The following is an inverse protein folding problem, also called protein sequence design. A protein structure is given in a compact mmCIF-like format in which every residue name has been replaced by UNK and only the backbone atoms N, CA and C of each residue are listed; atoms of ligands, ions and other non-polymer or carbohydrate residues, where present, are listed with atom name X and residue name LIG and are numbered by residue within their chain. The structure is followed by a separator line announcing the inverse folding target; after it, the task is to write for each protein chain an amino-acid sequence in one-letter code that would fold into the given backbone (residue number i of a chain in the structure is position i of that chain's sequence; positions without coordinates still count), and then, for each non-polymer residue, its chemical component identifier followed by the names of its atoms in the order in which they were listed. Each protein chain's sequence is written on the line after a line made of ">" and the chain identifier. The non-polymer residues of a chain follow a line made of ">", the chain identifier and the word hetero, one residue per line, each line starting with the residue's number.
data_IF_664245396988
#
_entry.id   IF_664245396988
#
_cell.length_a   1.000
_cell.length_b   1.000
_cell.length_c   1.000
_cell.angle_alpha   90.00
_cell.angle_beta   90.00
_cell.angle_gamma   90.00
#
_symmetry.space_group_name_H-M   'P 1'
#
loop_
_entity.id
_entity.type
_entity.pdbx_description
1 polymer ?
#
# COMPACT_ATOMS: atom_id res chain seq x y z
N UNK A 1 -16.77 -14.85 14.54
CA UNK A 1 -15.22 -14.82 15.18
C UNK A 1 -14.98 -16.85 15.26
N UNK A 2 -13.81 -17.01 14.29
CA UNK A 2 -13.83 -17.94 14.56
C UNK A 2 -13.52 -18.58 15.43
N UNK A 3 -12.36 -17.84 16.84
CA UNK A 3 -11.68 -18.13 17.82
C UNK A 3 -13.49 -18.68 19.08
N UNK A 4 -14.19 -17.87 18.85
CA UNK A 4 -15.42 -18.38 19.88
C UNK A 4 -16.68 -19.21 19.69
N UNK A 5 -16.21 -20.22 18.17
CA UNK A 5 -17.14 -21.28 17.71
C UNK A 5 -15.58 -22.24 18.12
N UNK A 6 -14.73 -22.06 18.59
CA UNK A 6 -13.93 -23.15 18.30
C UNK A 6 -13.61 -24.11 16.95
N UNK A 7 -14.19 -23.11 16.09
CA UNK A 7 -13.60 -23.61 14.62
C UNK A 7 -12.02 -23.62 14.09
N UNK A 8 -11.49 -24.84 14.53
CA UNK A 8 -10.09 -25.54 14.18
C UNK A 8 -10.06 -25.89 13.28
N UNK A 9 -8.89 -25.45 12.08
CA UNK A 9 -8.49 -26.91 10.66
C UNK A 9 -7.25 -27.92 11.48
N UNK A 10 -6.95 -27.77 12.43
CA UNK A 10 -5.71 -28.57 13.33
C UNK A 10 -5.39 -28.15 14.70
N UNK A 11 -4.15 -28.47 14.95
CA UNK A 11 -3.26 -27.99 15.60
C UNK A 11 -1.63 -28.17 14.96
N UNK A 12 -0.63 -26.56 15.73
CA UNK A 12 0.84 -27.20 15.13
C UNK A 12 1.22 -26.63 16.35
N UNK A 13 1.71 -27.35 17.02
CA UNK A 13 2.92 -26.92 18.09
C UNK A 13 2.01 -26.91 19.69
N UNK A 14 1.21 -27.12 19.56
CA UNK A 14 0.11 -26.15 20.66
C UNK A 14 -0.82 -24.99 19.95
N UNK A 15 -0.42 -24.59 19.28
CA UNK A 15 -1.38 -23.37 18.78
C UNK A 15 -2.23 -23.74 17.32
N UNK A 16 -3.46 -23.97 17.74
CA UNK A 16 -4.89 -23.75 17.17
C UNK A 16 -4.95 -23.41 15.87
N UNK A 17 -4.91 -23.97 14.54
CA UNK A 17 -4.68 -23.08 13.11
C UNK A 17 -6.07 -23.28 12.87
N UNK A 18 -6.24 -22.01 12.40
CA UNK A 18 -7.69 -21.38 11.88
C UNK A 18 -8.39 -21.95 10.72
N UNK A 19 -9.31 -22.58 10.32
CA UNK A 19 -10.17 -22.90 9.21
C UNK A 19 -9.69 -21.63 8.49
N UNK A 20 -9.34 -21.35 7.07
CA UNK A 20 -8.94 -20.44 5.99
C UNK A 20 -10.19 -19.92 5.65
N UNK A 21 -11.20 -20.57 5.50
CA UNK A 21 -12.05 -20.01 4.92
C UNK A 21 -13.79 -19.42 5.89
N UNK A 22 -13.34 -19.80 7.30
CA UNK A 22 -13.93 -19.17 8.10
C UNK A 22 -13.44 -17.99 8.67
N UNK A 23 -12.05 -17.34 8.18
CA UNK A 23 -11.16 -16.23 8.60
C UNK A 23 -11.27 -15.60 7.69
N UNK A 24 -11.51 -16.02 6.29
CA UNK A 24 -11.59 -14.37 4.95
C UNK A 24 -12.31 -14.00 5.08
N UNK A 25 -12.36 -12.65 5.15
CA UNK A 25 -13.31 -11.92 5.43
C UNK A 25 -14.00 -11.14 3.22
N UNK A 26 -12.82 -11.67 2.83
CA UNK A 26 -12.74 -11.51 1.11
C UNK A 26 -11.44 -11.29 0.38
N UNK A 27 -11.94 -11.70 -0.48
CA UNK A 27 -10.42 -11.41 -2.13
C UNK A 27 -10.75 -10.20 -3.04
N UNK A 28 -9.73 -9.26 -2.96
CA UNK A 28 -10.33 -8.28 -4.20
C UNK A 28 -9.76 -9.24 -5.07
N UNK A 29 -10.63 -9.26 -6.43
CA UNK A 29 -10.59 -9.84 -7.53
C UNK A 29 -9.53 -9.21 -8.73
N UNK A 30 -8.35 -9.67 -9.13
CA UNK A 30 -7.83 -9.03 -10.28
C UNK A 30 -6.92 -8.05 -9.81
N UNK A 31 -6.43 -8.22 -8.52
CA UNK A 31 -5.79 -6.64 -8.12
C UNK A 31 -4.63 -5.66 -8.73
N UNK A 32 -3.85 -6.63 -9.08
CA UNK A 32 -2.56 -6.41 -9.91
C UNK A 32 -1.72 -7.35 -10.07
N UNK A 33 -0.70 -7.46 -10.31
CA UNK A 33 0.59 -8.21 -10.22
C UNK A 33 1.60 -7.50 -9.54
N UNK A 34 2.14 -8.59 -8.35
CA UNK A 34 2.76 -8.76 -7.45
C UNK A 34 2.72 -7.48 -5.98
N UNK A 35 1.37 -7.68 -5.08
CA UNK A 35 1.03 -7.11 -4.13
C UNK A 35 2.01 -6.91 -3.06
N UNK A 36 2.52 -5.92 -2.71
CA UNK A 36 3.67 -6.29 -1.86
C UNK A 36 2.88 -5.60 -0.47
N UNK A 37 2.28 -4.25 -0.34
CA UNK A 37 1.96 -3.28 1.26
C UNK A 37 0.74 -2.59 0.49
N UNK A 38 -0.20 -2.68 1.66
CA UNK A 38 -1.48 -1.72 1.69
C UNK A 38 -1.42 -0.87 2.80
N UNK A 39 -2.22 0.53 2.40
CA UNK A 39 -2.21 1.63 3.65
C UNK A 39 -3.58 1.78 3.79
N UNK A 40 -4.41 2.18 4.62
CA UNK A 40 -5.84 2.53 5.02
C UNK A 40 -6.22 4.29 5.32
N UNK A 41 -6.99 4.95 4.29
CA UNK A 41 -7.36 6.32 4.51
C UNK A 41 -8.18 6.45 5.59
N UNK A 42 -8.94 5.61 6.50
CA UNK A 42 -9.77 5.97 7.15
C UNK A 42 -11.17 6.62 6.77
N UNK A 43 -11.18 6.32 5.41
CA UNK A 43 -12.52 6.76 4.43
C UNK A 43 -13.25 5.30 4.16
N UNK A 44 -12.68 4.45 4.32
CA UNK A 44 -12.96 2.87 3.54
C UNK A 44 -12.44 2.40 2.83
N UNK A 45 -11.67 3.14 2.46
CA UNK A 45 -10.75 2.60 1.04
C UNK A 45 -9.28 2.34 1.61
N UNK A 46 -8.80 0.96 0.67
CA UNK A 46 -7.09 0.74 0.99
C UNK A 46 -6.60 0.98 -0.10
N UNK A 47 -5.42 1.13 0.08
CA UNK A 47 -4.26 1.53 -1.15
C UNK A 47 -3.36 -0.02 -1.10
N UNK A 48 -3.01 -0.30 -2.41
CA UNK A 48 -1.82 -1.50 -2.37
C UNK A 48 -1.32 -1.34 -3.68
N UNK A 49 -0.14 -1.61 -3.21
CA UNK A 49 1.04 -1.74 -4.34
C UNK A 49 1.01 -2.76 -5.17
N UNK A 50 1.52 -2.38 -6.58
CA UNK A 50 1.92 -3.77 -7.33
C UNK A 50 2.98 -3.68 -7.99
N UNK A 51 4.30 -4.46 -7.78
CA UNK A 51 5.17 -4.57 -7.84
C UNK A 51 5.52 -4.95 -9.28
N UNK A 52 4.97 -5.31 -9.79
CA UNK A 52 5.00 -5.76 -11.19
C UNK A 52 4.29 -5.46 -12.47
N UNK A 53 2.68 -4.84 -12.00
CA UNK A 53 2.32 -3.90 -12.49
C UNK A 53 3.00 -2.38 -12.58
N UNK A 54 3.23 -2.22 -11.38
CA UNK A 54 4.23 -1.21 -11.44
C UNK A 54 3.06 -0.45 -10.73
N UNK A 55 1.96 -0.15 -10.41
CA UNK A 55 0.93 0.89 -9.90
C UNK A 55 0.17 0.72 -8.26
N UNK A 56 -0.27 1.71 -7.95
CA UNK A 56 -1.06 1.83 -6.72
C UNK A 56 -2.96 1.64 -7.13
N UNK A 57 -3.06 0.85 -6.55
CA UNK A 57 -4.95 0.57 -6.43
C UNK A 57 -5.39 0.14 -5.50
N UNK A 58 -6.58 1.65 -5.55
CA UNK A 58 -7.08 1.97 -4.70
C UNK A 58 -8.60 0.61 -4.30
N UNK A 59 -9.04 0.17 -3.57
CA UNK A 59 -10.41 -0.47 -3.40
C UNK A 59 -10.69 -0.27 -1.81
N UNK A 60 -12.04 -0.43 -1.60
CA UNK A 60 -12.92 -0.55 -1.07
C UNK A 60 -13.30 -1.42 0.21
N UNK A 61 -12.74 -1.46 1.16
CA UNK A 61 -13.43 -1.95 2.32
C UNK A 61 -14.42 -2.62 2.19
N UNK A 62 -14.76 -4.11 2.85
CA UNK A 62 -16.25 -4.79 3.03
C UNK A 62 -16.70 -5.26 1.23
N UNK A 63 -16.82 -4.36 0.51
CA UNK A 63 -16.76 -5.03 -1.34
C UNK A 63 -15.92 -5.39 -1.56
N UNK A 64 -14.16 -4.91 -1.30
CA UNK A 64 -13.28 -5.71 -1.69
C UNK A 64 -12.85 -5.26 -3.67
N UNK A 65 -13.99 -4.43 -3.75
CA UNK A 65 -14.04 -3.76 -5.18
C UNK A 65 -12.71 -2.55 -5.22
N UNK A 66 -12.27 -2.94 -6.77
CA UNK A 66 -11.26 -1.84 -7.33
C UNK A 66 -11.53 -0.80 -8.06
N UNK A 67 -11.31 0.52 -6.99
CA UNK A 67 -12.30 2.14 -7.45
C UNK A 67 -11.24 2.57 -8.31
N UNK A 68 -9.88 2.49 -8.21
CA UNK A 68 -8.98 3.37 -8.89
C UNK A 68 -7.52 2.77 -9.19
N UNK A 69 -7.18 3.12 -10.25
CA UNK A 69 -5.93 2.53 -10.46
C UNK A 69 -4.80 3.88 -11.02
N UNK A 70 -3.35 3.78 -10.41
CA UNK A 70 -2.43 5.07 -10.68
C UNK A 70 -1.30 4.16 -10.95
N UNK A 71 -0.91 4.06 -11.86
CA UNK A 71 0.42 4.28 -12.82
C UNK A 71 1.83 4.47 -11.68
N UNK A 72 2.61 3.89 -11.28
CA UNK A 72 3.74 4.22 -10.66
C UNK A 72 4.83 3.56 -10.88
N UNK A 73 6.16 4.66 -11.42
CA UNK A 73 7.02 4.83 -11.71
C UNK A 73 8.80 4.49 -11.22
N UNK A 74 9.43 3.55 -10.81
CA UNK A 74 8.53 2.13 -11.71
C UNK A 74 9.05 0.70 -10.25
N UNK A 75 8.10 -0.18 -10.26
CA UNK A 75 8.45 -1.04 -9.37
C UNK A 75 8.48 -0.78 -7.85
N UNK A 76 6.92 -0.29 -7.50
CA UNK A 76 6.63 0.17 -6.08
C UNK A 76 6.43 -0.79 -5.08
N UNK A 77 7.57 -0.30 -4.02
CA UNK A 77 6.98 -1.21 -2.87
C UNK A 77 6.52 -1.00 -1.78
N UNK A 78 6.95 0.09 -0.87
CA UNK A 78 5.86 0.30 0.35
C UNK A 78 5.04 1.71 -0.15
N UNK A 79 4.36 1.89 0.54
CA UNK A 79 3.39 3.19 0.09
C UNK A 79 3.05 3.46 1.66
N UNK A 80 3.05 5.33 1.89
CA UNK A 80 2.42 5.71 3.41
C UNK A 80 1.37 6.89 3.34
N UNK A 81 0.26 6.23 4.22
CA UNK A 81 -0.54 7.50 4.25
C UNK A 81 -0.13 8.54 5.60
N UNK A 82 -0.27 9.70 5.64
CA UNK A 82 0.09 9.97 7.04
C UNK A 82 -0.96 9.26 7.90
N UNK A 83 -0.55 9.36 9.21
CA UNK A 83 -1.36 8.99 10.26
C UNK A 83 -1.97 7.92 10.02
N UNK A 84 -1.56 6.66 8.81
CA UNK A 84 -1.93 5.36 8.67
C UNK A 84 -1.92 4.33 9.36
N UNK A 85 -0.70 4.07 10.28
CA UNK A 85 -0.40 3.64 11.17
C UNK A 85 -1.26 4.02 12.44
N UNK A 86 -2.25 4.59 12.38
CA UNK A 86 -3.15 5.20 13.67
C UNK A 86 -4.40 4.97 13.62
N UNK A 87 -5.20 5.26 14.74
CA UNK A 87 -6.82 4.97 14.82
C UNK A 87 -7.01 6.09 13.85
N UNK A 88 -6.94 7.26 13.37
CA UNK A 88 -7.71 8.49 12.43
C UNK A 88 -6.20 8.79 11.35
N UNK A 89 -6.07 7.99 10.31
CA UNK A 89 -5.18 8.32 9.14
C UNK A 89 -5.95 9.44 8.55
N UNK A 90 -4.73 10.76 8.33
CA UNK A 90 -5.26 11.77 7.78
C UNK A 90 -6.27 11.27 6.20
N UNK A 91 -5.69 10.63 5.40
CA UNK A 91 -6.74 10.50 4.36
C UNK A 91 -7.19 11.34 3.29
N UNK A 92 -5.46 12.24 3.24
CA UNK A 92 -5.75 13.13 2.49
C UNK A 92 -4.08 13.05 0.98
N UNK A 93 -3.24 12.45 1.63
CA UNK A 93 -2.16 12.12 0.45
C UNK A 93 -1.97 10.55 1.07
N UNK A 94 -0.97 9.78 -0.50
CA UNK A 94 -0.76 8.58 -0.20
C UNK A 94 1.06 8.91 -0.83
N UNK A 95 1.99 8.50 -0.23
CA UNK A 95 3.33 8.15 -0.85
C UNK A 95 3.64 7.00 -1.20
N UNK A 96 4.38 6.92 -2.29
CA UNK A 96 4.15 5.83 -3.08
C UNK A 96 5.64 5.74 -3.18
N UNK A 97 6.66 4.18 -2.60
CA UNK A 97 7.91 4.40 -2.75
C UNK A 97 8.51 3.59 -3.72
N UNK A 98 9.01 3.84 -4.92
CA UNK A 98 9.52 3.28 -5.71
C UNK A 98 10.89 2.60 -5.67
N UNK A 99 11.43 1.72 -6.30
CA UNK A 99 12.87 1.26 -6.42
C UNK A 99 13.54 1.30 -7.51
N UNK A 100 12.83 1.07 -8.73
CA UNK A 100 13.51 1.61 -9.68
C UNK A 100 13.26 2.92 -10.53
N UNK A 101 13.78 3.68 -11.05
CA UNK A 101 13.65 4.83 -11.82
C UNK A 101 14.10 5.05 -13.04
N UNK A 102 14.92 4.65 -13.52
CA UNK A 102 15.41 4.17 -15.20
C UNK A 102 15.52 5.94 -15.64
N UNK A 103 14.22 6.31 -16.99
CA UNK A 103 14.15 7.48 -17.43
C UNK A 103 13.45 8.54 -16.92
N UNK A 104 13.54 8.79 -15.19
CA UNK A 104 12.34 9.56 -14.77
C UNK A 104 13.18 10.71 -14.52
N UNK A 105 14.48 10.37 -14.24
CA UNK A 105 15.23 11.77 -13.91
C UNK A 105 16.58 11.98 -14.64
N UNK A 106 17.27 12.78 -14.70
CA UNK A 106 18.90 12.94 -15.23
C UNK A 106 19.95 12.17 -15.06
N UNK A 107 20.49 11.19 -15.64
CA UNK A 107 21.54 10.20 -15.68
C UNK A 107 22.27 10.36 -15.21
N UNK A 108 22.91 10.17 -13.30
CA UNK A 108 23.93 10.56 -12.65
C UNK A 108 25.04 9.34 -12.72
N UNK A 109 25.09 8.32 -13.57
CA UNK A 109 25.71 6.85 -13.36
C UNK A 109 25.30 5.82 -13.60
N UNK A 110 25.71 5.12 -13.11
CA UNK A 110 25.39 3.40 -13.41
C UNK A 110 24.64 3.44 -11.89
N UNK A 111 24.51 3.98 -11.39
CA UNK A 111 23.70 4.19 -9.67
C UNK A 111 22.85 5.30 -10.22
N UNK A 112 21.74 4.98 -9.58
CA UNK A 112 20.59 5.93 -9.93
C UNK A 112 19.73 5.93 -8.89
N UNK A 113 19.39 7.07 -8.63
CA UNK A 113 18.94 7.17 -7.34
C UNK A 113 17.20 6.52 -7.22
N UNK A 114 16.71 6.79 -6.41
CA UNK A 114 15.35 5.83 -5.91
C UNK A 114 14.16 6.98 -5.81
N UNK A 115 13.13 6.71 -6.12
CA UNK A 115 11.81 7.95 -6.05
C UNK A 115 10.81 7.29 -5.26
N UNK A 116 10.49 8.76 -5.12
CA UNK A 116 9.07 8.64 -4.36
C UNK A 116 7.93 9.42 -5.30
N UNK A 117 6.96 9.01 -5.07
CA UNK A 117 5.71 9.53 -5.90
C UNK A 117 4.61 9.77 -4.87
N UNK A 118 4.09 11.31 -4.85
CA UNK A 118 3.13 11.78 -4.00
C UNK A 118 1.81 11.89 -5.05
N UNK A 119 0.74 10.79 -4.09
CA UNK A 119 -1.03 11.21 -5.14
C UNK A 119 -2.27 11.96 -3.84
N UNK A 120 -2.46 12.74 -3.97
CA UNK A 120 -3.96 13.37 -3.59
C UNK A 120 -4.68 12.30 -3.49
N UNK A 121 -5.46 12.17 -2.33
CA UNK A 121 -6.37 10.45 -2.38
C UNK A 121 -7.30 11.38 -1.84
N UNK A 122 -7.73 12.82 -1.42
CA UNK A 122 -9.13 13.42 -1.26
C UNK A 122 -10.06 13.52 -1.88
N UNK A 123 -9.81 13.24 -3.23
CA UNK A 123 -11.21 12.74 -4.22
C UNK A 123 -11.57 11.88 -4.57
N UNK A 124 -12.46 11.39 -5.35
CA UNK A 124 -12.70 10.30 -6.03
C UNK A 124 -11.68 9.01 -6.50
N UNK A 125 -10.88 10.07 -7.26
CA UNK A 125 -9.43 9.59 -7.67
C UNK A 125 -8.38 10.02 -7.24
N UNK A 126 -7.10 8.89 -7.39
CA UNK A 126 -6.22 9.56 -6.78
C UNK A 126 -5.55 10.23 -8.25
N UNK A 127 -4.66 11.47 -7.64
CA UNK A 127 -3.86 12.09 -8.53
C UNK A 127 -2.27 12.84 -7.84
N UNK A 128 -1.75 12.53 -9.20
CA UNK A 128 -0.32 12.74 -9.17
C UNK A 128 0.11 13.84 -8.87
N UNK A 129 0.57 14.53 -7.95
CA UNK A 129 1.06 15.72 -7.30
C UNK A 129 2.40 15.87 -8.13
N UNK A 130 3.43 14.97 -7.26
CA UNK A 130 4.93 15.32 -7.51
C UNK A 130 5.27 13.87 -7.72
N UNK A 131 6.83 13.94 -8.49
CA UNK A 131 7.89 12.61 -8.67
C UNK A 131 9.46 13.45 -7.35
N UNK A 132 9.78 12.87 -6.80
CA UNK A 132 10.37 13.10 -6.16
C UNK A 132 11.81 12.21 -6.36
N UNK A 133 12.98 12.52 -7.05
CA UNK A 133 14.26 11.65 -6.62
C UNK A 133 14.60 11.65 -4.86
N UNK A 134 14.53 10.37 -4.62
CA UNK A 134 15.25 10.43 -3.14
C UNK A 134 16.84 10.47 -3.34
N UNK A 135 18.00 11.01 -2.87
CA UNK A 135 19.09 10.79 -2.46
C UNK A 135 19.69 9.90 -1.38
N UNK A 136 18.72 9.08 -0.76
CA UNK A 136 18.54 8.10 0.20
C UNK A 136 18.45 7.11 -0.09
N UNK A 137 19.97 5.82 0.34
CA UNK A 137 19.47 4.72 -0.40
C UNK A 137 18.12 3.88 0.26
N UNK A 138 17.55 3.19 -0.91
CA UNK A 138 16.11 2.54 -0.89
C UNK A 138 15.53 2.63 0.45
N UNK A 139 15.07 4.04 0.73
CA UNK A 139 13.88 3.90 1.72
C UNK A 139 12.70 2.69 1.52
N UNK A 140 12.44 1.83 3.13
CA UNK A 140 11.92 0.73 2.85
C UNK A 140 9.99 1.24 3.23
N UNK A 141 10.55 2.17 4.16
CA UNK A 141 9.25 2.13 4.86
C UNK A 141 9.45 4.24 5.70
N UNK A 142 7.94 4.54 5.77
CA UNK A 142 8.41 5.83 6.52
C UNK A 142 6.74 6.17 6.83
N UNK A 143 6.92 6.91 8.10
CA UNK A 143 5.89 7.30 8.59
C UNK A 143 5.96 8.45 8.86
N UNK A 144 4.33 9.06 8.97
CA UNK A 144 4.73 10.39 9.50
C UNK A 144 2.90 10.93 10.43
N UNK A 145 3.44 11.63 10.95
CA UNK A 145 2.82 12.21 12.54
C UNK A 145 2.65 13.57 12.22
N UNK A 146 1.47 14.13 13.27
CA UNK A 146 1.13 15.32 13.33
C UNK A 146 2.34 16.25 14.32
N UNK A 147 2.79 17.22 13.72
CA UNK A 147 3.78 17.82 14.59
C UNK A 147 2.84 18.32 15.85
N UNK A 148 1.99 18.58 15.82
CA UNK A 148 0.62 19.14 17.32
C UNK A 148 0.75 18.08 18.10
N UNK A 149 1.62 18.01 19.03
CA UNK A 149 1.73 17.04 20.31
C UNK A 149 -0.09 17.66 20.94
#
# INVERSE_FOLDING_TARGET
>A
MPLKNKKFAGDAYGIPILNFEDVLAGVVEQPGLGPLHTEFDGKGNAYTTFFISSEVVKWKLGTWEVVDRQPCYYSVGHLMIPGGNSQKPFGKYVVAMNKITKDRYLPTGPEVTQSAQLYDISGDKMELLVRLSNSWENPHYARRMSSKI
#
